data_IF_431940735065
#
_entry.id   IF_431940735065
#
_cell.length_a   1.000
_cell.length_b   1.000
_cell.length_c   1.000
_cell.angle_alpha   90.00
_cell.angle_beta   90.00
_cell.angle_gamma   90.00
#
_symmetry.space_group_name_H-M   'P 1'
#
loop_
_entity.id
_entity.type
_entity.pdbx_description
1 polymer ?
#
# COMPACT_ATOMS: atom_id res chain seq x y z
N UNK A 1 -27.92 -38.28 -0.46
CA UNK A 1 -28.12 -39.79 -0.18
C UNK A 1 -27.00 -40.03 -1.29
N UNK A 2 -25.88 -41.11 -1.22
CA UNK A 2 -24.99 -41.65 -1.90
C UNK A 2 -23.36 -40.91 -1.40
N UNK A 3 -22.85 -41.70 -0.50
CA UNK A 3 -21.52 -41.67 -0.45
C UNK A 3 -21.18 -42.41 -1.16
N UNK A 4 -19.89 -42.41 -1.64
CA UNK A 4 -18.76 -43.49 -1.96
C UNK A 4 -17.79 -43.76 -1.31
N UNK A 5 -17.08 -44.79 -0.69
CA UNK A 5 -16.36 -44.55 0.04
C UNK A 5 -15.15 -46.24 -1.34
N UNK A 6 -14.12 -46.18 -0.73
CA UNK A 6 -12.59 -47.40 -0.69
C UNK A 6 -12.02 -47.34 -2.19
N UNK A 7 -10.69 -47.74 -2.10
CA UNK A 7 -10.21 -48.72 -1.06
C UNK A 7 -8.64 -49.02 -1.66
N UNK A 8 -8.28 -48.68 -0.03
CA UNK A 8 -6.63 -49.36 -0.58
C UNK A 8 -6.33 -51.31 -0.72
N UNK A 9 -5.81 -51.05 -1.65
CA UNK A 9 -4.28 -52.25 -1.87
C UNK A 9 -3.45 -52.30 -0.97
N UNK A 10 -3.05 -53.31 -0.57
CA UNK A 10 -1.39 -54.08 0.30
C UNK A 10 -1.53 -55.11 -0.30
N UNK A 11 -0.50 -55.65 -0.68
CA UNK A 11 0.22 -56.92 -0.39
C UNK A 11 2.05 -56.52 -1.03
N UNK A 12 2.53 -57.29 -0.08
CA UNK A 12 2.94 -58.37 0.75
C UNK A 12 4.31 -59.58 0.16
N UNK A 13 5.05 -59.23 1.23
CA UNK A 13 5.69 -60.87 1.54
C UNK A 13 6.88 -60.96 0.59
N UNK A 14 7.84 -61.32 1.10
CA UNK A 14 8.54 -62.18 0.25
C UNK A 14 9.71 -62.69 1.23
N UNK A 15 10.18 -63.00 2.04
CA UNK A 15 11.42 -63.59 2.98
C UNK A 15 11.88 -64.66 2.18
N UNK A 16 13.35 -64.83 2.10
CA UNK A 16 14.21 -65.45 2.07
C UNK A 16 15.72 -65.65 2.76
N UNK A 17 15.67 -66.10 3.62
CA UNK A 17 16.94 -66.49 4.42
C UNK A 17 17.62 -67.18 3.93
N UNK A 18 19.22 -67.05 3.55
CA UNK A 18 20.59 -67.85 3.65
C UNK A 18 21.49 -67.23 4.40
N UNK A 19 21.78 -68.08 4.87
CA UNK A 19 22.71 -68.09 6.28
C UNK A 19 24.16 -68.44 6.03
N UNK A 20 25.85 -67.52 6.07
CA UNK A 20 26.77 -68.36 6.44
C UNK A 20 27.30 -67.46 7.40
N UNK A 21 28.26 -68.82 8.42
CA UNK A 21 28.93 -68.24 9.20
C UNK A 21 30.61 -67.88 8.42
N UNK A 22 31.43 -67.07 9.04
CA UNK A 22 32.75 -66.70 9.17
C UNK A 22 33.46 -65.32 9.71
N UNK A 23 34.01 -65.76 10.85
CA UNK A 23 35.10 -64.78 11.25
C UNK A 23 35.33 -64.04 11.64
N UNK A 24 35.16 -63.90 13.07
CA UNK A 24 35.59 -62.28 13.55
C UNK A 24 37.11 -61.91 13.65
N UNK A 25 36.78 -60.58 13.21
CA UNK A 25 38.06 -59.86 12.92
C UNK A 25 37.80 -58.44 14.17
N UNK A 26 38.24 -58.29 14.67
CA UNK A 26 38.62 -57.09 15.38
C UNK A 26 39.17 -55.62 15.02
N UNK A 27 38.27 -54.83 14.65
CA UNK A 27 38.30 -53.91 14.02
C UNK A 27 38.08 -52.92 15.05
N UNK A 28 39.06 -51.63 15.70
CA UNK A 28 39.05 -50.52 16.43
C UNK A 28 37.69 -49.72 16.25
N UNK A 29 37.19 -48.62 16.82
CA UNK A 29 35.75 -47.61 16.72
C UNK A 29 36.93 -46.66 15.69
N UNK A 30 36.52 -46.51 14.49
CA UNK A 30 37.09 -45.50 13.94
C UNK A 30 35.98 -44.24 14.41
N UNK A 31 37.18 -42.98 14.14
CA UNK A 31 36.20 -41.79 15.17
C UNK A 31 35.49 -41.31 13.73
N UNK A 32 34.18 -41.34 13.89
CA UNK A 32 33.60 -40.50 13.12
C UNK A 32 33.44 -39.13 13.07
N UNK A 33 34.45 -38.55 12.23
CA UNK A 33 34.27 -37.09 12.22
C UNK A 33 33.12 -36.74 11.81
N UNK A 34 32.71 -35.90 12.72
CA UNK A 34 31.06 -35.43 12.45
C UNK A 34 31.55 -34.25 11.67
N UNK A 35 31.64 -34.34 10.62
CA UNK A 35 31.89 -33.19 9.80
C UNK A 35 30.36 -32.00 10.02
N UNK A 36 30.50 -30.94 10.77
CA UNK A 36 29.59 -30.03 10.89
C UNK A 36 29.57 -29.44 9.83
N UNK A 37 28.29 -29.90 8.81
CA UNK A 37 28.35 -28.86 7.51
C UNK A 37 27.86 -27.65 8.09
N UNK A 38 28.43 -27.00 8.14
CA UNK A 38 27.71 -25.04 8.46
C UNK A 38 26.90 -25.12 7.13
N UNK A 39 25.79 -24.60 7.37
CA UNK A 39 24.61 -24.81 6.20
C UNK A 39 25.39 -23.30 5.93
N UNK A 40 25.74 -22.51 5.07
CA UNK A 40 25.94 -21.02 4.66
C UNK A 40 24.28 -20.42 4.92
N UNK A 41 24.49 -19.63 5.50
CA UNK A 41 23.03 -18.98 5.89
C UNK A 41 22.36 -18.28 3.87
N UNK A 42 20.90 -19.30 3.77
CA UNK A 42 20.21 -18.95 3.19
C UNK A 42 19.90 -17.10 3.12
N UNK A 43 20.47 -16.55 1.74
CA UNK A 43 19.77 -15.48 1.79
C UNK A 43 18.74 -14.78 0.84
N UNK A 44 17.86 -14.43 1.04
CA UNK A 44 16.78 -13.75 0.01
C UNK A 44 17.30 -12.86 -0.97
N UNK A 45 17.20 -13.04 -2.63
CA UNK A 45 17.52 -12.44 -3.07
C UNK A 45 16.96 -10.68 -3.33
N UNK A 46 18.41 -9.57 -3.40
CA UNK A 46 17.66 -8.44 -3.72
C UNK A 46 16.86 -7.76 -4.95
N UNK A 47 16.00 -8.23 -5.29
CA UNK A 47 15.39 -7.15 -6.49
C UNK A 47 16.14 -6.07 -7.25
N UNK A 48 15.92 -5.12 -6.28
CA UNK A 48 15.90 -3.76 -6.48
C UNK A 48 16.84 -3.59 -5.02
N UNK A 49 17.83 -2.35 -6.00
CA UNK A 49 19.07 -1.36 -4.81
C UNK A 49 18.96 0.15 -5.24
N UNK A 50 18.47 0.82 -4.82
CA UNK A 50 18.08 2.21 -4.78
C UNK A 50 18.92 2.94 -3.97
N UNK A 51 19.72 3.84 -4.31
CA UNK A 51 20.19 5.35 -3.32
C UNK A 51 19.09 6.70 -3.66
N UNK A 52 18.98 7.10 -2.38
CA UNK A 52 17.50 7.67 -2.22
C UNK A 52 18.48 8.56 -1.20
N UNK A 53 17.70 9.87 -0.80
CA UNK A 53 18.36 10.63 0.04
C UNK A 53 17.19 11.74 0.30
N UNK A 54 16.69 11.06 2.11
CA UNK A 54 15.53 11.73 2.19
C UNK A 54 15.60 11.10 3.81
N UNK A 55 14.95 12.10 4.74
CA UNK A 55 14.18 12.28 6.04
C UNK A 55 13.08 11.83 6.57
N UNK A 56 13.30 10.76 7.45
CA UNK A 56 11.46 10.97 8.20
C UNK A 56 11.66 10.06 9.57
N UNK A 57 11.14 9.80 9.91
CA UNK A 57 11.48 9.18 11.65
C UNK A 57 10.72 7.80 11.68
N UNK A 58 11.67 7.02 12.73
CA UNK A 58 11.27 5.99 13.04
C UNK A 58 9.54 5.71 13.79
N UNK A 59 9.04 4.89 13.06
CA UNK A 59 7.59 5.05 14.19
C UNK A 59 7.29 4.40 15.04
N UNK A 60 6.74 5.32 15.53
CA UNK A 60 6.03 4.49 17.35
C UNK A 60 5.72 3.22 17.09
N UNK A 61 6.40 2.16 16.97
CA UNK A 61 6.16 0.95 16.45
C UNK A 61 5.39 0.00 17.79
N UNK A 62 3.85 0.52 17.54
CA UNK A 62 3.07 -0.21 19.02
C UNK A 62 2.90 -1.33 19.18
N UNK A 63 2.90 -2.16 17.33
CA UNK A 63 2.25 -3.28 16.98
C UNK A 63 3.51 -4.09 16.16
N UNK A 64 4.41 -3.61 15.75
CA UNK A 64 5.60 -4.68 15.18
C UNK A 64 6.75 -4.08 15.40
N UNK A 65 7.47 -4.41 16.71
CA UNK A 65 8.33 -3.75 17.15
C UNK A 65 9.32 -4.42 16.39
N UNK A 66 9.81 -3.54 14.75
CA UNK A 66 11.02 -4.31 13.97
C UNK A 66 12.38 -4.26 13.96
N UNK A 67 12.52 -5.35 14.14
CA UNK A 67 14.10 -5.46 14.40
C UNK A 67 14.98 -4.21 13.59
N UNK A 68 16.08 -4.01 13.85
CA UNK A 68 17.29 -3.45 13.35
C UNK A 68 18.48 -3.87 12.86
N UNK A 69 19.14 -4.08 12.08
CA UNK A 69 20.22 -4.79 11.43
C UNK A 69 21.71 -3.87 11.33
N UNK A 70 22.88 -4.22 11.00
CA UNK A 70 23.55 -4.06 10.43
C UNK A 70 24.10 -4.05 9.12
N UNK A 71 23.81 -5.25 8.59
CA UNK A 71 23.62 -5.54 7.61
C UNK A 71 22.36 -5.04 6.54
N UNK A 72 22.38 -5.03 4.97
CA UNK A 72 21.48 -4.65 4.00
C UNK A 72 20.74 -5.89 4.45
N UNK A 73 19.15 -5.46 3.39
CA UNK A 73 17.78 -6.61 2.96
C UNK A 73 18.21 -7.77 3.00
N UNK A 74 19.28 -8.64 2.34
CA UNK A 74 19.57 -9.64 2.17
C UNK A 74 19.71 -10.43 3.11
N UNK A 75 20.74 -9.79 3.96
CA UNK A 75 21.66 -10.47 4.61
C UNK A 75 20.85 -10.30 6.06
N UNK A 76 20.00 -9.30 6.47
CA UNK A 76 19.26 -9.14 7.53
C UNK A 76 17.46 -9.94 7.48
N UNK A 77 17.49 -10.40 6.39
CA UNK A 77 16.10 -11.57 6.07
C UNK A 77 16.47 -13.14 6.55
N UNK A 78 18.15 -13.17 6.33
CA UNK A 78 18.26 -14.71 6.46
C UNK A 78 17.81 -14.94 8.01
N UNK A 79 17.51 -16.25 8.10
CA UNK A 79 16.66 -17.01 9.15
C UNK A 79 17.74 -16.98 10.38
N UNK A 80 19.14 -17.25 10.71
CA UNK A 80 20.15 -16.64 11.52
C UNK A 80 20.66 -14.88 11.79
N UNK A 81 20.07 -13.80 11.16
CA UNK A 81 20.13 -13.10 11.17
C UNK A 81 20.33 -12.06 12.56
N UNK A 82 21.27 -12.05 13.12
CA UNK A 82 21.16 -11.14 14.47
C UNK A 82 20.67 -9.39 14.54
N UNK A 83 19.47 -9.08 15.18
CA UNK A 83 19.34 -7.80 15.27
C UNK A 83 20.29 -7.23 16.05
N UNK A 84 20.84 -5.86 15.64
CA UNK A 84 21.43 -5.21 16.69
C UNK A 84 20.90 -4.50 17.78
N UNK A 85 19.67 -4.17 17.27
CA UNK A 85 18.53 -3.09 17.99
C UNK A 85 17.06 -3.53 17.84
N UNK A 86 16.11 -2.73 17.98
CA UNK A 86 14.92 -3.13 18.28
C UNK A 86 14.44 -1.69 17.70
N UNK A 87 13.12 -1.46 16.41
CA UNK A 87 13.12 -0.53 16.28
C UNK A 87 12.12 0.38 17.36
N UNK A 88 11.82 -0.06 18.58
CA UNK A 88 11.64 0.96 19.83
C UNK A 88 12.37 2.01 20.10
N UNK A 89 13.96 1.01 20.37
CA UNK A 89 14.72 2.30 20.46
C UNK A 89 14.83 3.34 20.01
N UNK A 90 14.42 3.45 18.56
CA UNK A 90 14.26 4.55 18.16
C UNK A 90 13.52 5.08 17.46
N UNK A 91 12.25 4.59 18.37
CA UNK A 91 10.94 5.50 18.05
C UNK A 91 10.89 7.25 18.05
N UNK A 92 10.46 7.56 17.01
CA UNK A 92 10.11 8.70 16.85
C UNK A 92 11.69 9.86 16.15
N UNK A 93 12.70 8.67 16.54
CA UNK A 93 13.57 9.76 16.38
C UNK A 93 13.65 9.89 14.26
N UNK A 94 14.44 11.40 14.42
CA UNK A 94 14.45 11.11 12.99
C UNK A 94 15.57 10.98 12.33
N UNK A 95 15.35 10.78 11.23
CA UNK A 95 17.16 9.58 10.53
C UNK A 95 16.62 10.04 8.94
N UNK A 96 17.82 9.78 8.47
CA UNK A 96 18.24 9.98 7.34
C UNK A 96 18.30 8.61 6.55
N UNK A 97 17.66 8.44 5.29
CA UNK A 97 17.59 7.62 4.66
C UNK A 97 18.63 7.63 3.60
N UNK A 98 19.34 6.79 3.17
CA UNK A 98 20.61 6.73 2.22
C UNK A 98 20.71 5.44 1.17
N UNK A 99 19.51 4.17 1.34
CA UNK A 99 19.76 3.22 0.75
C UNK A 99 18.33 2.56 0.97
N UNK A 100 17.67 2.24 -0.04
CA UNK A 100 16.44 1.44 -0.61
C UNK A 100 17.02 0.13 -0.86
N UNK A 101 16.71 -0.89 -0.26
CA UNK A 101 16.62 -2.70 -0.89
C UNK A 101 15.21 -3.18 -1.07
N UNK A 102 14.94 -3.60 -2.07
CA UNK A 102 13.70 -4.08 -2.71
C UNK A 102 13.54 -5.51 -2.33
N UNK A 103 13.05 -6.40 -1.89
CA UNK A 103 12.99 -8.10 -1.95
C UNK A 103 11.42 -8.27 -2.24
N UNK A 104 11.15 -9.81 -2.21
CA UNK A 104 9.78 -9.94 -3.07
C UNK A 104 8.84 -10.08 -1.33
N UNK A 105 9.32 -9.90 -0.10
CA UNK A 105 8.62 -9.76 1.26
C UNK A 105 8.73 -8.05 1.41
N UNK A 106 8.81 -7.18 0.87
CA UNK A 106 8.69 -5.95 0.81
C UNK A 106 10.72 -5.11 1.05
N UNK A 107 10.73 -4.05 1.30
CA UNK A 107 11.40 -2.97 1.28
C UNK A 107 12.43 -3.00 2.51
N UNK A 108 13.52 -2.72 2.45
CA UNK A 108 14.33 -2.30 3.79
C UNK A 108 15.26 -0.87 3.36
N UNK A 109 15.13 -0.08 4.35
CA UNK A 109 15.97 1.03 4.37
C UNK A 109 16.74 1.01 4.96
N UNK A 110 18.29 2.01 4.13
CA UNK A 110 19.43 1.76 5.54
C UNK A 110 19.05 3.25 5.97
N UNK A 111 19.23 3.49 7.56
CA UNK A 111 19.13 5.03 7.95
C UNK A 111 20.56 5.51 8.81
N UNK A 112 20.45 6.35 9.23
CA UNK A 112 21.37 7.11 10.36
C UNK A 112 20.55 7.90 10.95
N UNK A 113 21.01 7.95 12.17
CA UNK A 113 20.27 8.75 13.36
C UNK A 113 20.69 9.90 12.75
N UNK A 114 19.58 11.22 12.98
CA UNK A 114 20.32 12.51 13.19
C UNK A 114 21.37 12.96 14.09
N UNK A 115 20.85 12.68 15.42
CA UNK A 115 21.24 12.96 16.67
C UNK A 115 22.57 12.24 17.10
N UNK A 116 22.65 10.47 17.17
CA UNK A 116 23.47 10.06 17.82
C UNK A 116 24.47 8.94 16.12
N UNK A 117 23.99 9.42 15.36
CA UNK A 117 24.53 9.35 13.78
C UNK A 117 24.93 7.15 14.10
N UNK A 118 24.15 6.67 14.47
CA UNK A 118 23.66 5.79 14.27
C UNK A 118 23.42 4.85 13.23
N UNK A 119 23.98 3.76 12.76
CA UNK A 119 23.64 3.62 10.97
C UNK A 119 22.93 2.44 11.55
N UNK A 120 21.94 2.01 11.04
CA UNK A 120 21.11 1.04 11.03
C UNK A 120 20.38 -0.13 9.74
N UNK A 121 19.95 -0.94 9.34
CA UNK A 121 18.59 -1.46 8.36
C UNK A 121 17.28 -1.79 9.40
N UNK A 122 16.27 -0.99 8.94
CA UNK A 122 14.97 -1.38 9.25
C UNK A 122 13.99 -1.40 7.98
N UNK A 123 13.19 -2.44 8.07
CA UNK A 123 11.89 -2.74 7.25
C UNK A 123 11.71 -1.20 6.75
N UNK A 124 11.19 -0.91 5.88
CA UNK A 124 10.13 0.45 5.60
C UNK A 124 8.96 0.85 6.33
N UNK A 125 8.11 -0.52 6.91
CA UNK A 125 7.04 -0.18 7.15
C UNK A 125 7.69 -0.06 8.98
N UNK A 126 8.83 0.09 8.87
CA UNK A 126 9.34 0.56 11.07
C UNK A 126 9.34 2.06 10.54
N UNK A 127 9.15 2.71 9.48
CA UNK A 127 9.20 4.08 9.61
C UNK A 127 8.17 5.22 8.84
N UNK A 128 7.89 6.23 9.27
CA UNK A 128 7.14 7.14 8.65
C UNK A 128 7.37 7.62 7.63
N UNK A 129 5.82 7.61 6.59
CA UNK A 129 6.23 8.05 5.49
C UNK A 129 6.19 9.50 5.39
N UNK A 130 7.20 10.11 5.13
CA UNK A 130 6.97 11.41 4.74
C UNK A 130 6.66 12.25 3.47
N UNK A 131 6.72 11.25 2.53
CA UNK A 131 6.05 11.72 1.60
C UNK A 131 5.50 9.97 0.89
N UNK A 132 4.28 10.85 -0.37
CA UNK A 132 4.08 9.56 -1.23
C UNK A 132 3.41 9.96 -2.61
N UNK A 133 3.47 9.43 -4.02
CA UNK A 133 3.39 9.87 -4.75
C UNK A 133 2.81 9.00 -5.47
N UNK A 134 1.19 8.63 -6.07
CA UNK A 134 0.49 7.80 -6.94
C UNK A 134 0.71 7.73 -8.08
N UNK A 135 1.23 7.97 -9.19
CA UNK A 135 0.92 7.56 -10.62
C UNK A 135 -0.40 7.66 -11.09
N UNK A 136 -1.44 7.88 -10.65
CA UNK A 136 -2.97 8.36 -10.88
C UNK A 136 -2.86 8.76 -12.15
N UNK A 137 -3.88 8.47 -13.24
CA UNK A 137 -3.65 8.76 -14.64
C UNK A 137 -4.71 10.48 -14.51
N UNK A 138 -4.60 11.47 -15.15
CA UNK A 138 -5.37 12.36 -14.99
C UNK A 138 -6.31 12.70 -16.30
N UNK A 139 -7.21 12.90 -16.17
CA UNK A 139 -8.75 13.16 -16.97
C UNK A 139 -9.57 14.05 -17.14
N UNK A 140 -9.70 15.18 -17.66
CA UNK A 140 -10.56 15.89 -17.90
C UNK A 140 -12.05 16.11 -17.95
N UNK A 141 -12.74 16.69 -17.26
CA UNK A 141 -13.89 16.48 -16.92
C UNK A 141 -14.80 16.67 -18.42
N UNK A 142 -13.96 18.10 -18.82
CA UNK A 142 -14.51 19.03 -20.08
C UNK A 142 -14.34 17.80 -21.29
N UNK A 143 -14.69 18.16 -22.30
CA UNK A 143 -16.26 19.06 -23.09
C UNK A 143 -17.54 18.20 -22.58
N UNK A 144 -17.44 16.83 -22.44
CA UNK A 144 -18.42 16.20 -22.07
C UNK A 144 -19.33 16.36 -20.68
N UNK A 145 -18.66 16.48 -19.58
CA UNK A 145 -19.07 16.36 -18.51
C UNK A 145 -19.11 17.89 -17.38
N UNK A 146 -19.75 19.17 -18.27
CA UNK A 146 -18.97 20.12 -17.29
C UNK A 146 -19.45 20.43 -15.94
N UNK A 147 -20.62 19.46 -15.45
CA UNK A 147 -20.75 19.44 -14.30
C UNK A 147 -20.26 18.06 -13.27
N UNK A 148 -19.60 17.49 -13.72
CA UNK A 148 -19.26 15.90 -13.73
C UNK A 148 -17.80 15.84 -12.75
N UNK A 149 -17.46 16.89 -12.06
CA UNK A 149 -16.22 16.81 -11.25
C UNK A 149 -15.83 15.27 -10.48
N UNK A 150 -16.96 15.51 -9.62
CA UNK A 150 -16.48 14.04 -8.90
C UNK A 150 -17.06 12.95 -9.52
N UNK A 151 -17.40 12.41 -10.59
CA UNK A 151 -17.40 11.03 -11.52
C UNK A 151 -16.23 11.26 -12.17
N UNK A 152 -15.44 12.43 -12.58
CA UNK A 152 -14.79 11.88 -12.94
C UNK A 152 -13.02 11.90 -12.29
N UNK A 153 -13.31 12.81 -11.19
CA UNK A 153 -11.89 12.42 -10.04
C UNK A 153 -12.08 10.91 -9.43
N UNK A 154 -13.56 10.35 -9.21
CA UNK A 154 -13.84 8.99 -9.03
C UNK A 154 -13.13 8.12 -10.46
N UNK A 155 -13.35 8.59 -11.23
CA UNK A 155 -12.74 7.70 -12.76
C UNK A 155 -11.21 7.70 -12.39
N UNK A 156 -10.46 8.47 -12.66
CA UNK A 156 -9.10 8.84 -12.27
C UNK A 156 -8.61 7.62 -11.07
N UNK A 157 -9.37 7.50 -9.95
CA UNK A 157 -9.10 6.63 -8.82
C UNK A 157 -9.48 5.28 -8.91
N UNK A 158 -10.71 4.78 -10.06
CA UNK A 158 -10.94 3.45 -10.29
C UNK A 158 -10.10 3.05 -11.34
N UNK A 159 -9.59 3.81 -12.39
CA UNK A 159 -8.35 3.60 -13.43
C UNK A 159 -7.42 2.99 -13.02
N UNK A 160 -7.13 4.02 -11.86
CA UNK A 160 -5.87 3.55 -10.93
C UNK A 160 -5.76 2.55 -10.40
N UNK A 161 -6.83 1.76 -9.97
CA UNK A 161 -7.15 0.45 -9.16
C UNK A 161 -7.27 -0.38 -10.02
N UNK A 162 -7.41 -0.19 -11.35
CA UNK A 162 -6.85 -1.12 -12.43
C UNK A 162 -8.72 -1.77 -13.20
N UNK A 163 -9.47 -0.84 -12.90
CA UNK A 163 -10.81 -0.88 -13.17
C UNK A 163 -10.68 -0.13 -14.80
N UNK A 164 -11.48 -0.83 -15.81
CA UNK A 164 -11.97 -0.50 -17.01
C UNK A 164 -13.22 0.36 -17.25
N UNK A 165 -13.01 1.70 -16.79
CA UNK A 165 -14.32 2.33 -17.38
C UNK A 165 -13.46 3.40 -17.65
N UNK A 166 -14.68 4.40 -18.39
CA UNK A 166 -14.46 6.18 -18.70
C UNK A 166 -15.15 6.90 -17.76
N UNK A 167 -14.83 8.35 -17.93
CA UNK A 167 -15.74 8.96 -17.39
C UNK A 167 -17.23 8.83 -17.78
N UNK A 168 -17.17 8.76 -18.96
CA UNK A 168 -18.64 8.73 -19.94
C UNK A 168 -19.53 7.26 -19.47
N UNK A 169 -19.22 6.50 -19.04
CA UNK A 169 -19.74 4.88 -18.92
C UNK A 169 -19.89 5.08 -17.29
N UNK A 170 -19.19 5.89 -16.51
CA UNK A 170 -19.25 5.77 -14.72
C UNK A 170 -20.14 6.92 -14.70
N UNK A 171 -20.52 8.10 -15.85
CA UNK A 171 -21.60 8.83 -15.87
C UNK A 171 -22.55 8.58 -15.70
N UNK A 172 -23.11 7.34 -16.95
CA UNK A 172 -24.23 6.98 -17.27
C UNK A 172 -24.58 5.60 -15.95
N UNK A 173 -23.82 5.14 -15.90
CA UNK A 173 -24.01 4.21 -14.00
C UNK A 173 -24.43 4.95 -12.93
N UNK A 174 -23.98 6.19 -12.63
CA UNK A 174 -24.13 6.80 -11.73
C UNK A 174 -25.58 6.97 -11.45
N UNK A 175 -26.22 6.73 -10.18
CA UNK A 175 -27.68 6.94 -9.88
C UNK A 175 -27.56 8.42 -9.99
N UNK A 176 -29.19 8.49 -10.23
CA UNK A 176 -29.32 9.88 -10.48
C UNK A 176 -30.30 10.49 -9.12
N UNK A 177 -30.79 11.28 -8.42
CA UNK A 177 -31.27 11.58 -7.14
C UNK A 177 -31.38 13.12 -7.08
N UNK A 178 -32.44 13.39 -6.30
CA UNK A 178 -32.76 14.97 -5.62
C UNK A 178 -31.57 15.24 -4.69
N UNK A 179 -31.10 13.95 -3.81
CA UNK A 179 -30.47 13.59 -2.46
C UNK A 179 -29.38 13.06 -3.36
N UNK A 180 -27.77 13.94 -2.76
CA UNK A 180 -26.55 13.58 -3.71
C UNK A 180 -26.01 12.89 -2.18
N UNK A 181 -26.59 12.33 -1.66
CA UNK A 181 -26.15 11.08 -0.60
C UNK A 181 -26.85 9.52 -1.27
N UNK A 182 -27.98 9.45 -2.75
CA UNK A 182 -28.47 8.56 -3.15
C UNK A 182 -27.70 8.40 -4.83
N UNK A 183 -27.86 10.54 -5.26
CA UNK A 183 -27.07 10.05 -6.76
C UNK A 183 -27.06 11.25 -7.38
N UNK A 184 -26.55 11.54 -8.02
CA UNK A 184 -26.40 12.46 -8.67
C UNK A 184 -27.30 13.57 -8.88
N UNK A 185 -27.40 14.52 -8.15
CA UNK A 185 -28.73 16.11 -8.54
C UNK A 185 -28.19 16.44 -9.81
N UNK A 186 -29.58 16.62 -10.71
CA UNK A 186 -29.31 16.79 -12.05
C UNK A 186 -28.30 16.18 -12.68
N UNK A 187 -28.17 16.88 -14.18
CA UNK A 187 -27.28 16.24 -15.39
C UNK A 187 -25.87 16.68 -15.49
N UNK A 188 -24.92 15.64 -14.63
CA UNK A 188 -23.51 15.76 -15.60
C UNK A 188 -22.85 16.16 -16.64
N UNK A 189 -24.00 16.23 -17.76
CA UNK A 189 -23.67 16.37 -18.98
C UNK A 189 -24.07 17.53 -19.19
N UNK A 190 -25.00 18.58 -18.30
CA UNK A 190 -25.44 19.77 -18.74
C UNK A 190 -25.04 20.81 -17.61
N UNK A 191 -24.95 21.90 -18.13
CA UNK A 191 -24.41 23.35 -17.33
C UNK A 191 -24.96 23.28 -15.40
N UNK A 192 -26.30 22.69 -16.11
CA UNK A 192 -27.27 22.69 -14.50
C UNK A 192 -27.01 21.69 -13.52
N UNK A 193 -26.04 20.77 -13.87
CA UNK A 193 -25.90 19.62 -13.01
C UNK A 193 -25.56 20.24 -11.81
N UNK A 194 -25.64 19.48 -10.92
CA UNK A 194 -25.17 19.99 -9.49
C UNK A 194 -23.43 19.17 -8.99
N UNK A 195 -24.31 18.19 -8.15
CA UNK A 195 -23.01 17.24 -7.71
C UNK A 195 -23.74 15.89 -7.12
N UNK A 196 -22.89 15.06 -6.49
CA UNK A 196 -22.94 13.64 -5.52
C UNK A 196 -22.35 13.82 -4.53
N UNK A 197 -22.46 13.37 -3.38
CA UNK A 197 -21.60 13.30 -2.23
C UNK A 197 -21.30 11.64 -2.47
N UNK A 198 -19.78 11.18 -1.50
CA UNK A 198 -19.51 10.15 -1.28
C UNK A 198 -20.02 8.77 -1.26
N UNK A 199 -21.26 8.99 -0.08
CA UNK A 199 -22.35 7.83 0.22
C UNK A 199 -22.81 7.86 -1.39
N UNK A 200 -23.50 8.67 -2.09
CA UNK A 200 -24.17 8.49 -3.53
C UNK A 200 -23.60 7.40 -4.26
N UNK A 201 -21.59 7.22 -4.71
CA UNK A 201 -20.77 6.67 -4.97
C UNK A 201 -20.14 5.75 -4.64
N UNK A 202 -20.48 5.55 -3.21
CA UNK A 202 -19.91 3.88 -2.77
C UNK A 202 -20.20 2.74 -3.59
N UNK A 203 -21.85 2.68 -3.52
CA UNK A 203 -22.53 1.60 -4.59
C UNK A 203 -21.62 1.21 -5.72
N UNK A 204 -21.36 2.26 -6.62
CA UNK A 204 -20.18 2.57 -7.80
C UNK A 204 -19.09 2.34 -7.92
N UNK A 205 -18.46 2.26 -6.63
CA UNK A 205 -16.90 2.25 -6.71
C UNK A 205 -16.58 0.72 -6.28
N UNK A 206 -17.50 0.63 -5.02
CA UNK A 206 -17.65 -1.19 -4.76
C UNK A 206 -18.11 -2.50 -6.01
N UNK A 207 -18.78 -1.97 -6.63
CA UNK A 207 -19.27 -2.02 -8.09
C UNK A 207 -17.72 -2.89 -8.89
N UNK A 208 -16.86 -1.83 -9.08
CA UNK A 208 -15.99 -1.86 -9.60
C UNK A 208 -14.69 -2.42 -9.11
N UNK A 209 -14.29 -1.79 -8.11
CA UNK A 209 -12.89 -2.35 -7.11
C UNK A 209 -13.07 -3.10 -6.16
N UNK A 210 -14.62 -3.77 -5.98
CA UNK A 210 -14.98 -5.01 -4.87
C UNK A 210 -15.12 -4.52 -3.36
N UNK A 211 -14.43 -2.69 -3.17
CA UNK A 211 -14.64 -1.87 -1.98
C UNK A 211 -14.91 -0.74 -2.26
N UNK A 212 -15.39 0.30 -1.09
CA UNK A 212 -15.34 1.47 -1.17
C UNK A 212 -15.44 1.87 0.46
N UNK A 213 -15.15 3.21 0.59
CA UNK A 213 -14.61 3.59 1.94
C UNK A 213 -14.85 4.79 1.98
N UNK A 214 -15.78 5.36 2.89
CA UNK A 214 -16.19 6.39 2.88
C UNK A 214 -15.73 7.19 3.89
N UNK A 215 -14.69 8.64 4.06
CA UNK A 215 -13.65 9.11 4.96
C UNK A 215 -14.67 10.21 5.34
N UNK A 216 -15.28 10.83 4.67
CA UNK A 216 -15.78 12.05 5.03
C UNK A 216 -15.97 12.22 6.69
N UNK A 217 -15.57 13.36 6.78
CA UNK A 217 -14.46 13.70 8.75
C UNK A 217 -13.46 13.41 8.70
N UNK A 218 -12.63 12.51 8.01
CA UNK A 218 -11.62 12.06 8.22
C UNK A 218 -10.45 13.22 8.32
N UNK A 219 -9.67 12.93 8.99
CA UNK A 219 -8.34 14.07 9.16
C UNK A 219 -7.26 13.76 8.07
N UNK A 220 -6.91 14.56 7.86
CA UNK A 220 -4.73 14.30 6.63
C UNK A 220 -4.82 13.16 7.07
N UNK A 221 -4.32 12.79 8.09
CA UNK A 221 -3.34 11.82 8.34
C UNK A 221 -4.27 10.05 8.16
N UNK A 222 -5.40 10.11 8.59
CA UNK A 222 -6.30 9.20 7.87
C UNK A 222 -6.45 8.92 6.25
N UNK A 223 -6.19 9.87 5.50
CA UNK A 223 -6.34 10.38 3.96
C UNK A 223 -4.61 9.60 3.73
N UNK A 224 -3.39 10.25 3.78
CA UNK A 224 -2.34 9.85 4.06
C UNK A 224 -2.40 8.00 4.24
N UNK A 225 -2.92 7.67 5.43
CA UNK A 225 -3.11 6.24 5.56
C UNK A 225 -3.39 5.63 4.02
N UNK A 226 -4.47 5.76 3.46
CA UNK A 226 -4.77 5.58 2.26
C UNK A 226 -4.07 5.51 1.05
N UNK A 227 -3.59 6.50 0.73
CA UNK A 227 -1.99 7.14 0.14
C UNK A 227 -0.71 5.96 0.35
N UNK A 228 -0.30 5.57 1.32
CA UNK A 228 0.59 4.89 1.92
C UNK A 228 0.31 3.61 1.39
N UNK A 229 -0.82 3.35 1.32
CA UNK A 229 -1.05 1.64 0.75
C UNK A 229 -1.45 1.80 -0.38
N UNK A 230 -1.39 2.64 -1.10
CA UNK A 230 -1.78 2.64 -2.61
C UNK A 230 -3.13 3.45 -3.11
N UNK A 231 -3.59 3.67 -2.71
CA UNK A 231 -5.61 4.11 -2.55
C UNK A 231 -5.25 5.51 -2.98
N UNK A 232 -5.39 6.09 -3.95
CA UNK A 232 -5.69 7.71 -4.46
C UNK A 232 -7.06 8.11 -3.40
N UNK A 233 -7.58 9.21 -3.48
CA UNK A 233 -8.58 9.43 -2.49
C UNK A 233 -9.39 10.61 -2.97
N UNK A 234 -10.49 10.52 -3.81
CA UNK A 234 -11.26 11.62 -4.20
C UNK A 234 -11.94 12.91 -3.04
N UNK A 235 -11.24 13.99 -3.18
CA UNK A 235 -11.72 14.74 -1.96
C UNK A 235 -13.37 15.90 -2.25
N UNK A 236 -13.74 16.36 -1.61
CA UNK A 236 -14.42 17.34 -1.97
C UNK A 236 -13.96 19.01 -1.61
N UNK A 237 -13.77 20.03 -2.12
CA UNK A 237 -13.22 21.03 -1.43
C UNK A 237 -14.43 22.37 -2.27
N UNK A 238 -14.19 22.97 -1.60
CA UNK A 238 -15.23 24.34 -1.41
C UNK A 238 -13.82 25.19 -2.28
N UNK A 239 -13.86 27.11 -2.93
CA UNK A 239 -13.41 27.44 -3.63
C UNK A 239 -12.33 27.39 -3.85
N UNK A 240 -12.00 26.37 -5.06
CA UNK A 240 -11.31 25.65 -5.78
C UNK A 240 -11.61 26.13 -7.26
N UNK A 241 -11.27 26.63 -8.06
CA UNK A 241 -11.30 26.69 -9.50
C UNK A 241 -12.11 28.12 -9.33
N UNK A 242 -13.05 28.36 -8.40
CA UNK A 242 -14.07 29.35 -8.87
C UNK A 242 -15.60 28.28 -8.51
N UNK A 243 -15.39 27.32 -7.97
CA UNK A 243 -16.35 26.29 -7.69
C UNK A 243 -16.70 26.51 -6.24
N UNK A 244 -18.06 26.83 -5.47
CA UNK A 244 -18.35 26.35 -3.91
C UNK A 244 -18.46 25.45 -3.64
N UNK A 245 -18.27 24.12 -4.50
CA UNK A 245 -18.56 22.60 -4.84
C UNK A 245 -17.31 22.46 -5.99
N UNK A 246 -16.51 21.59 -5.25
CA UNK A 246 -15.67 20.87 -6.28
C UNK A 246 -14.89 19.98 -5.69
N UNK A 247 -14.12 18.74 -6.64
CA UNK A 247 -13.97 17.28 -6.82
C UNK A 247 -12.83 17.08 -7.15
N UNK A 248 -11.98 16.85 -6.07
CA UNK A 248 -10.44 16.62 -7.06
C UNK A 248 -9.85 14.92 -6.42
N UNK A 249 -8.82 14.47 -7.11
CA UNK A 249 -7.95 13.38 -6.83
C UNK A 249 -7.08 13.43 -5.85
N UNK A 250 -6.53 13.25 -4.72
CA UNK A 250 -5.29 13.44 -4.01
C UNK A 250 -4.38 11.83 -4.63
N UNK A 251 -3.48 12.34 -5.35
CA UNK A 251 -2.61 11.77 -5.93
C UNK A 251 -1.85 11.10 -4.75
N UNK A 252 -0.86 12.47 -4.03
CA UNK A 252 0.32 12.02 -2.82
C UNK A 252 -0.30 13.32 -1.88
N UNK A 253 1.15 13.15 -1.50
CA UNK A 253 1.76 14.50 -0.31
C UNK A 253 3.36 14.56 -0.21
N UNK A 254 3.51 15.43 0.45
CA UNK A 254 4.80 15.62 1.21
C UNK A 254 4.82 16.06 2.40
N UNK A 255 5.96 16.68 3.24
CA UNK A 255 6.02 17.12 4.60
C UNK A 255 4.98 18.51 4.61
N UNK A 256 4.83 19.01 3.38
CA UNK A 256 4.04 20.27 3.45
C UNK A 256 2.57 20.39 2.41
N UNK A 257 3.04 19.90 0.99
CA UNK A 257 2.28 19.74 0.33
C UNK A 257 1.22 18.42 0.20
N UNK A 258 0.09 19.02 -0.41
CA UNK A 258 -0.85 17.68 -1.27
C UNK A 258 -0.83 17.62 -1.91
N UNK A 259 -0.78 16.60 -3.18
CA UNK A 259 -0.36 16.42 -4.61
C UNK A 259 -2.28 15.72 -5.49
N UNK A 260 -2.18 16.41 -6.18
CA UNK A 260 -3.95 16.23 -6.73
C UNK A 260 -4.15 16.08 -8.26
N UNK A 261 -5.15 15.31 -8.78
CA UNK A 261 -5.40 15.76 -10.54
C UNK A 261 -6.69 16.36 -10.08
N UNK A 262 -6.55 17.35 -11.12
CA UNK A 262 -8.06 18.32 -11.08
C UNK A 262 -8.58 17.91 -12.33
N UNK A 263 -10.02 17.12 -12.35
CA UNK A 263 -10.42 17.26 -13.72
C UNK A 263 -10.93 18.83 -14.51
N UNK A 264 -11.10 19.76 -13.49
CA UNK A 264 -11.46 20.97 -14.04
C UNK A 264 -10.62 21.26 -15.05
N UNK A 265 -9.61 21.44 -14.49
CA UNK A 265 -8.11 22.18 -15.49
C UNK A 265 -7.35 21.27 -16.20
N UNK A 266 -7.38 19.88 -15.78
CA UNK A 266 -6.82 18.74 -16.34
C UNK A 266 -5.65 19.06 -16.36
N UNK A 267 -5.17 19.55 -15.05
CA UNK A 267 -3.60 19.33 -14.23
C UNK A 267 -3.40 18.46 -13.41
N UNK A 268 -2.02 18.52 -12.86
CA UNK A 268 -1.80 17.05 -12.06
C UNK A 268 -1.02 18.80 -11.29
N UNK A 269 -1.43 19.07 -9.89
CA UNK A 269 -0.81 20.25 -9.66
C UNK A 269 -1.01 19.70 -7.72
N UNK A 270 -0.77 20.94 -7.20
CA UNK A 270 -0.18 20.52 -5.54
C UNK A 270 -0.82 22.08 -4.72
N UNK A 271 -1.42 21.79 -3.55
CA UNK A 271 -1.15 23.12 -2.98
C UNK A 271 -1.13 22.87 -1.00
N UNK A 272 -0.88 24.09 -0.51
CA UNK A 272 -0.11 23.41 0.68
C UNK A 272 -1.05 22.62 1.69
N UNK A 273 -0.82 22.03 2.68
CA UNK A 273 -1.82 20.84 3.59
C UNK A 273 -2.47 21.73 4.33
N UNK A 274 -2.26 23.13 4.63
CA UNK A 274 -3.29 23.92 5.41
C UNK A 274 -4.31 24.40 4.58
N UNK A 275 -4.02 24.60 3.19
CA UNK A 275 -4.55 25.44 2.36
C UNK A 275 -5.81 23.78 2.07
N UNK A 276 -5.63 23.02 1.44
CA UNK A 276 -6.50 21.99 0.92
C UNK A 276 -7.02 21.70 2.83
N UNK A 277 -6.94 21.47 3.67
CA UNK A 277 -7.62 21.37 5.31
C UNK A 277 -8.97 22.51 5.29
N UNK A 278 -8.44 23.53 4.76
CA UNK A 278 -9.59 24.51 4.85
C UNK A 278 -10.56 24.76 3.81
N UNK A 279 -10.35 24.21 2.27
CA UNK A 279 -11.21 23.90 1.39
C UNK A 279 -12.29 22.68 1.40
N UNK A 280 -11.54 21.61 2.38
CA UNK A 280 -12.34 20.51 2.41
C UNK A 280 -13.36 20.90 4.08
N UNK A 281 -12.58 21.74 4.75
CA UNK A 281 -13.50 22.27 5.71
C UNK A 281 -14.89 22.08 5.83
N UNK A 282 -14.65 23.45 4.08
CA UNK A 282 -16.09 23.93 3.61
C UNK A 282 -16.88 23.57 3.00
N UNK A 283 -16.50 22.06 2.58
CA UNK A 283 -16.99 20.97 1.75
C UNK A 283 -17.41 19.80 2.89
N UNK A 284 -17.54 20.08 4.53
CA UNK A 284 -17.60 19.11 5.51
C UNK A 284 -16.95 17.97 5.25
N UNK A 285 -15.41 18.10 5.12
CA UNK A 285 -14.64 17.22 5.19
C UNK A 285 -14.68 15.84 4.16
N UNK A 286 -15.67 16.20 3.39
CA UNK A 286 -16.18 15.04 2.27
C UNK A 286 -15.00 14.28 1.68
N UNK A 287 -15.06 13.10 1.46
CA UNK A 287 -14.07 11.81 0.98
C UNK A 287 -13.73 10.23 0.48
N UNK A 288 -14.00 9.88 -0.53
CA UNK A 288 -14.13 8.96 -0.88
C UNK A 288 -12.71 8.20 -1.39
N UNK A 289 -12.55 6.43 -0.89
CA UNK A 289 -11.58 5.88 -1.38
C UNK A 289 -12.47 4.64 -1.52
N UNK A 290 -11.58 3.51 -1.53
CA UNK A 290 -11.46 1.91 -1.88
C UNK A 290 -10.97 1.38 -0.52
#
# INVERSE_FOLDING_TARGET
MKRFISSIVALGVGLILSGSIGAAASTTPDAQSSSTVTQQPVYRPVSQRKVVNYYTKIGPNQTHNYKVYRSGGAKSSAANAKPIATGRQYANQSVHITREETMADGSWLKFTTTTTKQVGWIRRNGTVKTYRYLKVPLIGQRPQLPTGCEVTATTMMLQYAGAKVTKTSLANEMPRSSNPNKGFVGNPYAKSGWWIYPKGLMPLVKKHVGSATNLTGASFNQLKAKINVGHPVVVWVANVDGFVNHAITLTGYSKTRAYYNDPWTKKKTSMTLTSLQTHRKHDAYRALSY
#
